data_IF_561663962781
#
_entry.id   IF_561663962781
#
_cell.length_a   1.000
_cell.length_b   1.000
_cell.length_c   1.000
_cell.angle_alpha   90.00
_cell.angle_beta   90.00
_cell.angle_gamma   90.00
#
_symmetry.space_group_name_H-M   'P 1'
#
loop_
_entity.id
_entity.type
_entity.pdbx_description
1 polymer ?
#
# COMPACT_ATOMS: atom_id res chain seq x y z
N UNK A 1 9.51 6.94 -3.67
CA UNK A 1 10.23 6.69 -2.23
C UNK A 1 9.22 7.83 -1.63
N UNK A 2 8.82 7.54 0.04
CA UNK A 2 8.04 8.28 0.46
C UNK A 2 8.72 8.26 1.85
N UNK A 3 8.65 9.00 2.67
CA UNK A 3 8.96 9.09 4.35
C UNK A 3 8.14 10.14 5.11
N UNK A 4 7.90 9.75 6.01
CA UNK A 4 6.86 10.19 6.98
C UNK A 4 7.43 9.89 8.29
N UNK A 5 7.48 11.13 9.15
CA UNK A 5 7.80 10.61 10.55
C UNK A 5 6.49 11.56 11.13
N UNK A 6 6.33 10.60 12.07
CA UNK A 6 5.08 11.20 13.15
C UNK A 6 5.36 11.32 14.42
N UNK A 7 5.22 11.74 15.31
CA UNK A 7 5.28 12.12 17.04
C UNK A 7 4.14 11.68 17.65
N UNK A 8 4.03 10.96 18.83
CA UNK A 8 2.67 10.20 19.46
C UNK A 8 2.14 11.56 20.47
N UNK A 9 1.34 11.62 20.64
CA UNK A 9 0.62 12.81 21.51
C UNK A 9 -0.47 12.07 22.12
N UNK A 10 -0.33 12.80 23.41
CA UNK A 10 -1.46 12.37 24.34
C UNK A 10 -3.13 12.16 23.22
N UNK A 11 -3.24 12.86 22.82
CA UNK A 11 -4.79 11.98 21.96
C UNK A 11 -4.23 12.18 20.53
N UNK A 12 -3.56 10.89 20.47
CA UNK A 12 -3.17 11.46 18.65
C UNK A 12 -1.59 11.16 17.81
N UNK A 13 -1.62 11.93 16.78
CA UNK A 13 -0.38 11.58 16.38
C UNK A 13 0.18 13.20 15.69
N UNK A 14 1.27 13.42 16.15
CA UNK A 14 1.77 14.90 15.18
C UNK A 14 2.60 14.85 14.01
N UNK A 15 2.11 15.45 12.94
CA UNK A 15 3.39 15.28 11.92
C UNK A 15 4.83 16.22 11.91
N UNK A 16 5.75 15.30 11.88
CA UNK A 16 6.84 16.39 12.09
C UNK A 16 7.82 16.33 11.04
N UNK A 17 7.85 15.44 10.13
CA UNK A 17 7.94 15.36 9.16
C UNK A 17 7.58 14.45 7.56
N UNK A 18 7.77 14.87 6.64
CA UNK A 18 6.89 14.53 5.09
C UNK A 18 7.43 15.13 4.23
N UNK A 19 7.98 13.67 3.21
CA UNK A 19 8.50 14.20 1.94
C UNK A 19 8.47 12.96 0.59
N UNK A 20 8.74 13.05 -0.45
CA UNK A 20 8.92 12.35 -1.38
C UNK A 20 10.20 12.66 -2.38
N UNK A 21 10.84 11.11 -2.61
CA UNK A 21 12.32 10.98 -3.40
C UNK A 21 11.81 10.33 -4.79
N UNK A 22 11.72 10.66 -6.09
CA UNK A 22 11.73 10.11 -6.86
C UNK A 22 12.59 8.83 -7.32
N UNK A 23 12.68 7.60 -7.97
CA UNK A 23 13.37 6.97 -8.34
C UNK A 23 13.48 7.14 -9.63
N UNK A 24 14.89 6.39 -10.04
CA UNK A 24 15.15 6.08 -11.44
C UNK A 24 13.92 5.36 -11.60
N UNK A 25 13.30 5.26 -13.07
CA UNK A 25 12.63 3.86 -14.13
C UNK A 25 13.59 2.60 -13.95
N UNK A 26 12.41 1.56 -13.09
CA UNK A 26 13.19 0.31 -13.22
C UNK A 26 14.25 0.22 -12.22
N UNK A 27 14.67 0.78 -10.83
CA UNK A 27 15.33 0.53 -9.80
C UNK A 27 14.74 -0.79 -8.95
N UNK A 28 13.20 -0.56 -9.19
CA UNK A 28 11.99 -1.26 -8.25
C UNK A 28 10.98 -1.65 -9.56
N UNK A 29 11.27 -3.15 -9.88
CA UNK A 29 10.37 -3.94 -10.81
C UNK A 29 9.40 -5.20 -9.88
N UNK A 30 8.09 -4.49 -10.00
CA UNK A 30 7.10 -5.29 -9.48
C UNK A 30 7.40 -5.46 -7.73
N UNK A 31 8.01 -4.91 -6.99
CA UNK A 31 8.52 -4.93 -5.59
C UNK A 31 9.81 -5.40 -5.54
N UNK A 32 10.88 -6.03 -6.55
CA UNK A 32 11.78 -6.09 -6.47
C UNK A 32 12.93 -5.65 -6.60
N UNK A 33 14.11 -5.08 -5.43
CA UNK A 33 15.09 -4.00 -6.46
C UNK A 33 16.04 -4.89 -7.12
N UNK A 34 16.03 -4.21 -7.92
CA UNK A 34 17.00 -3.95 -9.01
C UNK A 34 18.20 -3.36 -8.83
N UNK A 35 18.15 -1.97 -8.33
CA UNK A 35 19.41 -1.46 -7.89
C UNK A 35 19.56 -1.10 -6.54
N UNK A 36 20.19 -1.84 -5.97
CA UNK A 36 20.38 -1.32 -4.39
C UNK A 36 21.45 -0.13 -4.18
N UNK A 37 21.87 0.12 -4.69
CA UNK A 37 22.94 1.59 -5.22
C UNK A 37 22.02 2.90 -5.27
N UNK A 38 21.59 2.91 -6.08
CA UNK A 38 20.20 3.61 -6.39
C UNK A 38 19.09 3.83 -5.34
N UNK A 39 18.49 2.77 -4.89
CA UNK A 39 17.72 2.93 -3.86
C UNK A 39 18.56 3.63 -2.68
N UNK A 40 19.30 2.77 -2.11
CA UNK A 40 20.19 3.39 -0.96
C UNK A 40 20.54 4.85 -1.00
N UNK A 41 21.05 5.18 -2.22
CA UNK A 41 21.22 7.01 -2.09
C UNK A 41 20.24 7.65 -2.19
N UNK A 42 19.31 7.38 -3.34
CA UNK A 42 17.42 8.59 -3.09
C UNK A 42 17.49 8.24 -1.32
N UNK A 43 17.41 6.76 -0.55
CA UNK A 43 17.12 7.17 0.83
C UNK A 43 17.76 8.27 1.64
N UNK A 44 18.95 8.44 1.45
CA UNK A 44 20.18 9.14 1.90
C UNK A 44 19.59 10.83 1.36
N UNK A 45 19.65 10.76 0.36
CA UNK A 45 18.95 12.45 0.02
C UNK A 45 17.74 12.40 0.59
N UNK A 46 16.53 11.83 0.78
CA UNK A 46 15.52 12.14 1.45
C UNK A 46 15.71 12.33 2.44
N UNK A 47 16.17 12.00 3.73
CA UNK A 47 17.11 11.83 4.89
C UNK A 47 17.56 13.26 5.20
N UNK A 48 18.50 13.64 4.26
CA UNK A 48 19.30 14.93 4.06
C UNK A 48 18.40 15.69 4.27
N UNK A 49 17.52 16.16 2.57
CA UNK A 49 16.15 17.04 2.56
C UNK A 49 15.67 17.36 3.62
N UNK A 50 15.08 16.12 4.46
CA UNK A 50 13.80 16.36 5.17
C UNK A 50 14.75 16.63 6.56
N UNK A 51 16.35 17.04 7.01
CA UNK A 51 16.99 16.87 7.74
C UNK A 51 16.58 15.90 8.86
N UNK A 52 16.04 14.67 9.12
CA UNK A 52 15.80 13.43 9.79
C UNK A 52 17.31 13.04 10.82
N UNK A 53 16.78 13.30 11.99
CA UNK A 53 18.19 12.38 12.73
C UNK A 53 17.83 11.07 13.26
N UNK A 54 15.73 10.99 13.15
CA UNK A 54 16.01 9.19 13.47
C UNK A 54 16.71 8.25 12.17
N UNK A 55 17.04 6.70 13.63
CA UNK A 55 17.92 6.23 12.18
C UNK A 55 17.10 4.83 12.66
N UNK A 56 15.80 4.67 13.33
CA UNK A 56 15.20 3.57 13.30
C UNK A 56 14.01 3.59 11.90
N UNK A 57 13.81 2.99 11.24
CA UNK A 57 12.46 3.26 10.65
C UNK A 57 11.91 1.89 10.43
N UNK A 58 10.28 2.05 10.18
CA UNK A 58 9.67 0.94 9.37
C UNK A 58 9.23 0.87 7.65
N UNK A 59 9.63 0.10 7.14
CA UNK A 59 9.53 -0.14 5.96
C UNK A 59 8.27 -1.15 5.23
N UNK A 60 7.94 -0.76 4.42
CA UNK A 60 6.97 -2.23 3.64
C UNK A 60 6.98 -2.80 2.46
N UNK A 61 6.56 -3.72 2.20
CA UNK A 61 6.95 -4.41 1.03
C UNK A 61 5.45 -5.30 0.59
N UNK A 62 5.60 -5.35 -0.93
CA UNK A 62 4.30 -5.64 -1.78
C UNK A 62 4.97 -6.55 -2.83
N UNK A 63 4.02 -7.12 -3.30
CA UNK A 63 3.78 -7.80 -4.54
C UNK A 63 3.83 -9.09 -4.79
N UNK A 64 4.51 -10.27 -5.59
CA UNK A 64 4.28 -11.65 -5.66
C UNK A 64 5.10 -12.00 -4.51
N UNK A 65 6.05 -11.97 -4.39
CA UNK A 65 6.73 -12.02 -2.99
C UNK A 65 6.22 -12.06 -1.59
N UNK A 66 4.95 -11.77 -1.80
CA UNK A 66 4.21 -11.80 -0.26
C UNK A 66 2.59 -12.19 -0.65
N UNK A 67 2.52 -13.51 0.34
CA UNK A 67 1.46 -13.99 0.54
C UNK A 67 0.89 -13.61 1.72
N UNK A 68 -0.68 -13.45 1.81
CA UNK A 68 -1.18 -13.21 3.20
C UNK A 68 -2.52 -14.27 2.40
N UNK A 69 -2.81 -15.00 3.56
CA UNK A 69 -3.96 -16.24 3.56
C UNK A 69 -4.64 -16.40 4.60
N UNK A 70 -6.03 -16.17 4.73
CA UNK A 70 -6.57 -17.06 6.10
C UNK A 70 -6.93 -17.87 5.68
N UNK A 71 -6.63 -18.19 6.90
CA UNK A 71 -6.46 -20.02 6.76
C UNK A 71 -6.87 -20.95 8.42
N UNK A 72 -7.11 -21.94 8.95
CA UNK A 72 -8.19 -22.74 9.34
C UNK A 72 -7.07 -23.43 10.31
N UNK A 73 -6.94 -23.77 11.53
CA UNK A 73 -6.16 -24.84 12.20
C UNK A 73 -6.49 -24.93 13.01
N UNK A 74 -5.95 -26.49 13.47
CA UNK A 74 -6.81 -27.42 14.61
C UNK A 74 -6.57 -25.88 16.10
N UNK A 75 -7.17 -26.38 16.92
CA UNK A 75 -7.40 -24.95 18.08
C UNK A 75 -5.61 -25.72 19.20
N UNK A 76 -4.86 -24.83 19.36
CA UNK A 76 -3.62 -25.32 20.14
C UNK A 76 -3.51 -24.31 20.78
N UNK A 77 -2.24 -24.39 21.96
CA UNK A 77 -2.31 -23.33 22.29
C UNK A 77 -1.63 -22.20 21.77
N UNK A 78 -0.99 -21.29 22.45
CA UNK A 78 -0.61 -19.98 21.68
C UNK A 78 0.97 -20.56 21.29
N UNK A 79 1.71 -21.20 22.41
CA UNK A 79 2.66 -21.99 22.37
C UNK A 79 3.10 -22.67 21.44
N UNK A 80 1.91 -23.52 21.17
CA UNK A 80 2.33 -24.75 20.41
C UNK A 80 1.75 -24.21 19.10
N UNK A 81 0.96 -23.39 18.83
CA UNK A 81 0.54 -22.64 17.74
C UNK A 81 2.00 -21.77 17.16
N UNK A 82 2.89 -21.32 17.77
CA UNK A 82 4.20 -20.82 17.37
C UNK A 82 4.78 -21.70 16.69
N UNK A 83 5.06 -22.70 17.50
CA UNK A 83 5.93 -23.96 16.69
C UNK A 83 5.66 -24.64 15.70
N UNK A 84 4.41 -24.56 15.37
CA UNK A 84 3.43 -25.70 14.26
C UNK A 84 3.52 -24.06 13.28
N UNK A 85 3.21 -22.80 13.32
CA UNK A 85 2.73 -22.42 12.02
C UNK A 85 3.79 -22.43 11.02
N UNK A 86 5.16 -22.76 10.82
CA UNK A 86 5.79 -23.15 9.63
C UNK A 86 5.59 -24.37 9.30
N UNK A 87 4.95 -25.56 9.92
CA UNK A 87 4.19 -26.57 9.34
C UNK A 87 2.99 -26.55 8.65
N UNK A 88 2.07 -26.03 9.28
CA UNK A 88 0.63 -25.48 8.81
C UNK A 88 0.89 -24.60 7.66
N UNK A 89 1.80 -23.53 7.35
CA UNK A 89 1.73 -22.47 6.16
C UNK A 89 2.51 -23.36 5.15
N UNK A 90 3.18 -24.45 5.49
CA UNK A 90 3.13 -24.98 4.12
C UNK A 90 2.44 -25.56 3.23
N UNK A 91 1.31 -26.02 3.88
CA UNK A 91 0.36 -25.95 3.11
C UNK A 91 -0.72 -25.46 2.41
N UNK A 92 -0.41 -24.09 2.67
CA UNK A 92 -0.96 -22.76 2.04
C UNK A 92 -0.01 -21.61 1.26
N UNK A 93 1.07 -21.88 0.77
CA UNK A 93 2.24 -20.79 0.70
C UNK A 93 3.10 -21.83 -0.74
N UNK A 94 2.89 -21.22 -2.13
CA UNK A 94 3.64 -21.95 -3.01
C UNK A 94 5.32 -21.77 -3.11
N UNK A 95 5.69 -21.51 -1.88
CA UNK A 95 6.82 -21.52 -1.43
C UNK A 95 7.67 -22.22 -1.12
N UNK A 96 9.30 -22.82 -0.59
CA UNK A 96 9.73 -23.40 0.31
C UNK A 96 9.76 -22.75 1.21
N UNK A 97 9.60 -23.40 2.70
CA UNK A 97 9.18 -23.33 3.99
C UNK A 97 10.63 -22.58 4.19
N UNK A 98 11.89 -22.97 4.08
CA UNK A 98 13.32 -22.21 4.25
C UNK A 98 13.53 -20.76 3.52
N UNK A 99 12.67 -20.73 2.68
CA UNK A 99 12.75 -19.87 1.33
C UNK A 99 12.30 -18.43 2.03
N UNK A 100 10.93 -18.21 2.97
CA UNK A 100 10.27 -17.64 3.60
C UNK A 100 10.17 -17.11 4.87
N UNK A 101 10.15 -15.70 5.52
CA UNK A 101 10.03 -15.37 6.49
C UNK A 101 8.48 -15.30 6.52
N UNK A 102 7.84 -16.34 7.93
CA UNK A 102 6.24 -16.29 8.53
C UNK A 102 5.89 -15.55 9.70
N UNK A 103 5.07 -14.90 9.04
CA UNK A 103 4.21 -14.52 10.58
C UNK A 103 2.83 -14.61 10.40
N UNK A 104 1.80 -14.09 12.28
CA UNK A 104 0.83 -14.79 11.97
C UNK A 104 -0.33 -13.80 12.65
N UNK A 105 -1.38 -13.51 12.50
CA UNK A 105 -1.90 -12.87 13.69
C UNK A 105 -3.28 -13.45 13.80
N UNK A 106 -3.65 -14.19 14.63
CA UNK A 106 -4.96 -14.81 15.63
C UNK A 106 -6.14 -13.65 15.26
N UNK A 107 -7.08 -14.21 13.88
CA UNK A 107 -8.68 -13.71 14.18
C UNK A 107 -9.81 -13.68 14.92
N UNK A 108 -9.61 -15.46 14.81
CA UNK A 108 -10.65 -15.57 15.27
C UNK A 108 -9.91 -16.83 16.43
N UNK A 109 -9.75 -17.05 17.76
CA UNK A 109 -9.29 -18.00 18.43
C UNK A 109 -10.21 -19.47 18.75
N UNK A 110 -11.31 -19.23 18.03
CA UNK A 110 -11.88 -20.56 17.98
C UNK A 110 -13.43 -20.19 17.64
N UNK A 111 -13.47 -20.83 16.11
CA UNK A 111 -14.71 -20.85 15.13
C UNK A 111 -15.74 -21.64 15.84
N UNK A 112 -16.98 -21.79 15.46
CA UNK A 112 -17.84 -22.47 15.05
C UNK A 112 -17.52 -23.90 15.21
N UNK A 113 -16.82 -24.64 14.45
CA UNK A 113 -16.35 -25.66 14.25
C UNK A 113 -14.93 -26.17 14.95
N UNK A 114 -14.63 -25.12 16.25
CA UNK A 114 -13.50 -25.30 17.21
C UNK A 114 -12.11 -25.27 16.65
N UNK A 115 -12.20 -24.79 15.75
CA UNK A 115 -10.60 -24.22 15.00
C UNK A 115 -10.04 -22.51 15.17
N UNK A 116 -8.92 -22.66 15.54
CA UNK A 116 -8.75 -20.94 15.16
C UNK A 116 -8.30 -20.76 13.98
N UNK A 117 -8.80 -19.89 13.68
CA UNK A 117 -8.65 -18.90 12.40
C UNK A 117 -7.49 -17.79 12.24
N UNK A 118 -6.32 -17.33 11.47
CA UNK A 118 -5.50 -16.80 11.76
C UNK A 118 -5.64 -16.07 10.37
N UNK A 119 -4.92 -15.28 10.13
CA UNK A 119 -4.10 -14.57 8.83
C UNK A 119 -2.94 -14.83 8.49
N UNK A 120 -2.47 -15.79 8.03
CA UNK A 120 -1.25 -15.92 7.66
C UNK A 120 -0.44 -15.00 6.69
N UNK A 121 0.62 -14.38 6.77
CA UNK A 121 1.88 -14.15 5.89
C UNK A 121 2.97 -14.54 5.77
N UNK A 122 3.60 -14.87 5.24
CA UNK A 122 4.44 -15.15 3.97
C UNK A 122 5.15 -14.43 2.79
N UNK A 123 6.79 -14.05 2.99
CA UNK A 123 7.40 -13.46 2.35
C UNK A 123 8.87 -13.72 2.06
N UNK A 124 9.03 -13.83 0.73
CA UNK A 124 10.49 -14.26 0.23
C UNK A 124 11.53 -13.44 1.27
N UNK A 125 12.50 -14.03 2.02
CA UNK A 125 13.50 -14.05 2.20
C UNK A 125 14.60 -13.01 1.78
N UNK A 126 14.50 -13.77 0.56
CA UNK A 126 15.27 -12.83 -0.15
C UNK A 126 15.23 -11.19 -0.34
N UNK A 127 13.64 -11.23 -0.70
CA UNK A 127 12.82 -9.32 -0.93
C UNK A 127 13.21 -8.75 0.35
N UNK A 128 12.70 -9.44 1.56
CA UNK A 128 12.96 -8.96 2.80
C UNK A 128 14.09 -8.54 3.28
N UNK A 129 15.13 -9.76 2.86
CA UNK A 129 17.08 -9.06 3.08
C UNK A 129 17.04 -8.05 2.03
N UNK A 130 17.00 -8.15 0.75
CA UNK A 130 17.13 -7.08 -0.12
C UNK A 130 16.43 -5.18 0.26
N UNK A 131 15.63 -5.38 1.02
CA UNK A 131 14.88 -3.93 1.53
C UNK A 131 16.28 -3.36 2.79
N UNK A 132 15.70 -4.84 3.66
CA UNK A 132 16.49 -4.50 4.60
C UNK A 132 17.70 -4.02 4.78
N UNK A 133 18.65 -4.66 3.49
CA UNK A 133 19.83 -3.81 3.08
C UNK A 133 19.98 -2.71 2.73
N UNK A 134 19.23 -2.12 1.48
CA UNK A 134 19.35 -1.04 1.16
C UNK A 134 19.27 0.09 2.21
N UNK A 135 18.23 -0.15 3.12
CA UNK A 135 17.83 0.98 4.26
C UNK A 135 18.81 1.15 5.27
N UNK A 136 19.66 -0.45 5.37
CA UNK A 136 21.28 -0.43 6.39
C UNK A 136 22.41 0.10 5.58
N UNK A 137 22.34 0.17 3.90
CA UNK A 137 23.62 1.29 3.40
C UNK A 137 22.88 2.25 3.39
N UNK A 138 22.02 2.83 3.29
CA UNK A 138 21.54 4.28 3.67
C UNK A 138 21.55 4.66 5.30
N UNK A 139 22.55 3.76 5.91
CA UNK A 139 22.92 4.40 7.30
C UNK A 139 21.87 4.38 8.65
N UNK A 140 21.07 3.53 7.84
CA UNK A 140 19.53 3.47 8.72
C UNK A 140 19.18 2.30 9.71
N UNK A 141 18.49 1.93 10.29
CA UNK A 141 18.33 0.79 11.01
C UNK A 141 16.66 0.39 10.59
N UNK A 142 16.58 -0.83 10.09
CA UNK A 142 15.27 -0.97 9.61
C UNK A 142 14.42 -1.86 11.33
N UNK A 143 13.55 -1.83 11.91
CA UNK A 143 13.17 -2.22 13.24
C UNK A 143 11.63 -3.01 12.59
N UNK A 144 10.96 -2.79 11.58
CA UNK A 144 10.11 -3.37 11.59
C UNK A 144 10.26 -3.27 9.70
N UNK A 145 9.33 -4.39 9.21
CA UNK A 145 9.09 -4.75 7.79
C UNK A 145 7.92 -5.24 7.94
N UNK A 146 6.87 -4.33 7.45
CA UNK A 146 5.82 -4.64 7.11
C UNK A 146 5.23 -4.85 5.93
N UNK A 147 3.78 -5.16 5.83
CA UNK A 147 3.03 -5.05 4.70
C UNK A 147 2.53 -3.89 4.32
N UNK A 148 2.73 -3.42 2.81
CA UNK A 148 2.13 -2.27 2.37
C UNK A 148 0.24 -2.38 2.60
N UNK A 149 -0.28 -3.48 2.28
CA UNK A 149 -2.06 -3.50 2.74
C UNK A 149 -1.98 -3.33 3.96
N UNK A 150 -1.29 -3.51 5.21
CA UNK A 150 -1.43 -3.44 6.33
C UNK A 150 -1.28 -1.86 7.07
N UNK A 151 0.10 -1.71 6.44
CA UNK A 151 0.39 0.07 6.74
C UNK A 151 -0.71 0.61 5.88
N UNK A 152 -1.14 0.52 4.86
CA UNK A 152 -2.12 1.20 4.31
C UNK A 152 -3.53 1.22 5.11
N UNK A 153 -4.07 -0.06 5.85
CA UNK A 153 -4.99 0.15 6.95
C UNK A 153 -4.49 0.80 8.22
N UNK A 154 -3.35 0.62 8.74
CA UNK A 154 -2.90 0.90 9.98
C UNK A 154 -3.38 2.84 9.67
N UNK A 155 -2.75 3.34 8.61
CA UNK A 155 -3.06 4.91 8.27
C UNK A 155 -4.32 4.91 7.76
N UNK A 156 -5.16 4.28 7.68
CA UNK A 156 -6.79 4.63 7.27
C UNK A 156 -7.00 4.22 8.69
N UNK A 157 -6.97 3.87 9.56
CA UNK A 157 -7.87 3.57 10.97
C UNK A 157 -6.85 4.83 11.79
N UNK A 158 -5.87 5.33 12.07
CA UNK A 158 -5.67 6.46 12.03
C UNK A 158 -6.03 7.83 11.93
N UNK A 159 -6.93 7.86 10.80
CA UNK A 159 -7.53 9.17 10.13
C UNK A 159 -9.11 8.55 10.18
N UNK A 160 -9.73 7.74 10.22
CA UNK A 160 -11.13 7.53 9.84
C UNK A 160 -11.49 6.66 11.16
N UNK A 161 -12.72 7.19 11.52
CA UNK A 161 -13.69 6.98 12.38
C UNK A 161 -14.44 5.37 11.57
N UNK A 162 -13.97 3.77 11.77
CA UNK A 162 -15.18 3.44 11.45
C UNK A 162 -16.46 2.19 12.14
N UNK A 163 -17.37 2.53 11.73
CA UNK A 163 -18.38 1.99 12.32
C UNK A 163 -18.31 0.31 12.24
N UNK A 164 -18.31 -0.14 12.97
CA UNK A 164 -18.13 -1.51 13.32
C UNK A 164 -18.92 -2.48 12.17
N UNK A 165 -19.83 -1.81 11.35
CA UNK A 165 -20.90 -2.66 10.45
C UNK A 165 -20.35 -2.19 9.28
N UNK A 166 -19.69 -1.29 9.17
CA UNK A 166 -18.69 -0.88 7.41
C UNK A 166 -17.92 -1.74 7.36
N UNK A 167 -17.87 -2.55 6.33
CA UNK A 167 -16.70 -2.55 5.17
C UNK A 167 -16.31 -2.17 4.10
N UNK A 168 -15.48 -1.96 4.28
CA UNK A 168 -13.91 -0.67 3.46
C UNK A 168 -13.56 -1.26 2.49
N UNK A 169 -13.10 -1.24 1.21
CA UNK A 169 -11.95 -1.49 0.45
C UNK A 169 -11.32 -0.32 0.18
N UNK A 170 -10.16 -0.81 0.63
CA UNK A 170 -9.03 0.33 0.35
C UNK A 170 -8.40 -0.05 -0.41
N UNK A 171 -7.97 0.70 -1.21
CA UNK A 171 -7.36 0.35 -3.03
C UNK A 171 -5.52 1.41 -2.99
N UNK A 172 -4.92 1.03 -2.67
CA UNK A 172 -3.56 1.64 -2.78
C UNK A 172 -3.22 1.15 -4.27
N UNK A 173 -3.21 2.86 -4.51
CA UNK A 173 -2.83 2.08 -6.73
C UNK A 173 -1.41 3.06 -6.38
N UNK A 174 -0.73 2.19 -6.74
CA UNK A 174 0.98 2.82 -6.68
C UNK A 174 1.60 3.01 -8.08
N UNK A 175 2.84 3.52 -8.31
CA UNK A 175 3.45 3.32 -9.72
C UNK A 175 3.15 1.75 -10.40
N UNK A 176 3.38 0.97 -10.11
CA UNK A 176 3.30 -0.47 -10.62
C UNK A 176 2.33 -1.55 -10.42
N UNK A 177 2.30 -1.46 -8.92
CA UNK A 177 1.35 -2.41 -7.61
C UNK A 177 0.36 -1.69 -7.19
N UNK A 178 -0.92 -2.44 -7.70
CA UNK A 178 -2.22 -1.63 -6.57
C UNK A 178 -2.59 -2.76 -5.64
N UNK A 179 -2.65 -2.01 -4.10
CA UNK A 179 -2.68 -3.05 -3.12
C UNK A 179 -4.21 -2.99 -2.82
N UNK A 180 -5.15 -4.28 -2.66
CA UNK A 180 -6.48 -4.24 -2.26
C UNK A 180 -6.44 -4.81 -0.99
N UNK A 181 -7.43 -4.20 -0.24
CA UNK A 181 -7.00 -4.80 1.59
C UNK A 181 -8.85 -4.69 1.68
N UNK A 182 -9.70 -5.87 1.93
CA UNK A 182 -11.26 -5.33 2.25
C UNK A 182 -11.02 -5.31 4.11
N UNK A 183 -11.45 -4.42 4.51
CA UNK A 183 -11.41 -4.29 6.48
C UNK A 183 -12.50 -4.13 6.62
N UNK A 184 -12.67 -4.96 8.05
CA UNK A 184 -14.15 -4.59 8.50
C UNK A 184 -13.89 -4.81 10.46
N UNK A 185 -14.03 -3.72 11.18
CA UNK A 185 -13.80 -3.69 12.59
C UNK A 185 -12.15 -4.21 12.88
N UNK A 186 -11.45 -3.27 12.07
CA UNK A 186 -9.81 -3.41 12.17
C UNK A 186 -9.03 -4.42 11.56
N UNK A 187 -9.81 -5.89 11.14
CA UNK A 187 -9.73 -6.73 10.92
C UNK A 187 -10.00 -6.78 9.49
N UNK A 188 -8.43 -7.14 8.32
CA UNK A 188 -8.66 -7.64 7.27
C UNK A 188 -9.03 -8.98 6.91
N UNK A 189 -10.22 -8.88 6.06
CA UNK A 189 -11.05 -9.98 5.72
C UNK A 189 -10.11 -10.28 4.33
N UNK A 190 -9.62 -9.99 3.04
CA UNK A 190 -9.23 -10.10 2.02
C UNK A 190 -8.43 -8.87 1.87
N UNK A 191 -7.36 -9.27 0.90
CA UNK A 191 -6.18 -8.56 0.54
C UNK A 191 -5.79 -9.43 -0.85
N UNK A 192 -5.25 -8.26 -1.57
CA UNK A 192 -5.04 -8.91 -2.95
C UNK A 192 -3.82 -7.50 -3.71
N UNK A 193 -2.40 -8.23 -4.11
CA UNK A 193 -1.82 -7.11 -5.01
C UNK A 193 -2.11 -7.61 -6.49
N UNK A 194 -2.07 -6.66 -7.45
CA UNK A 194 -2.69 -6.17 -8.80
C UNK A 194 -1.45 -5.79 -9.18
N UNK A 195 -0.75 -6.49 -10.25
CA UNK A 195 -0.12 -5.82 -10.86
C UNK A 195 0.26 -4.59 -12.07
N UNK A 196 -1.04 -3.70 -11.36
CA UNK A 196 -1.49 -2.66 -12.33
C UNK A 196 -1.41 -1.50 -11.49
N UNK A 197 -0.49 -0.29 -12.00
CA UNK A 197 -0.50 1.17 -11.53
C UNK A 197 0.10 2.30 -12.27
N UNK A 198 0.05 3.16 -11.92
CA UNK A 198 0.08 4.44 -12.49
C UNK A 198 0.92 4.50 -14.02
N UNK A 199 1.99 3.56 -13.94
CA UNK A 199 2.78 3.37 -14.80
C UNK A 199 1.68 2.86 -16.35
N UNK A 200 1.16 2.15 -15.81
CA UNK A 200 0.01 1.61 -17.14
C UNK A 200 -0.48 3.03 -17.74
N UNK A 201 -0.79 3.77 -17.66
CA UNK A 201 -1.37 5.20 -17.86
C UNK A 201 0.27 5.96 -18.77
N UNK A 202 0.98 5.69 -18.07
CA UNK A 202 2.28 6.62 -18.77
C UNK A 202 2.57 5.96 -19.84
N UNK A 203 2.96 4.67 -19.60
CA UNK A 203 3.06 3.30 -20.67
C UNK A 203 2.51 3.71 -22.25
N UNK A 204 0.75 3.68 -21.71
CA UNK A 204 -0.16 3.37 -23.01
C UNK A 204 -0.25 4.98 -23.77
N UNK A 205 0.03 5.99 -22.69
CA UNK A 205 0.18 7.30 -23.34
C UNK A 205 1.30 7.41 -24.15
N UNK A 206 2.76 7.02 -23.76
CA UNK A 206 3.78 7.03 -24.71
C UNK A 206 3.88 6.36 -26.09
N UNK A 207 2.86 5.09 -25.59
CA UNK A 207 3.24 4.24 -27.03
C UNK A 207 1.79 4.51 -28.32
N UNK A 208 1.24 5.42 -27.44
CA UNK A 208 -0.05 5.77 -28.27
C UNK A 208 0.02 7.48 -29.07
N UNK A 209 0.97 8.16 -28.13
CA UNK A 209 0.99 9.47 -28.49
C UNK A 209 2.66 9.44 -29.34
N UNK A 210 3.40 7.99 -29.25
CA UNK A 210 4.93 8.24 -29.61
C UNK A 210 5.89 9.12 -28.86
N UNK A 211 5.48 9.74 -27.54
CA UNK A 211 5.96 10.93 -26.71
C UNK A 211 7.29 10.20 -25.75
N UNK A 212 7.83 10.80 -25.07
CA UNK A 212 8.56 10.30 -24.00
C UNK A 212 8.07 10.63 -23.00
N UNK A 213 8.88 9.51 -21.71
CA UNK A 213 8.23 8.95 -21.02
C UNK A 213 7.67 10.26 -19.68
N UNK A 214 9.05 11.41 -19.52
CA UNK A 214 8.83 12.56 -18.49
C UNK A 214 7.01 13.00 -19.04
N UNK A 215 7.47 13.59 -20.74
CA UNK A 215 6.54 13.95 -21.22
C UNK A 215 4.63 13.33 -20.67
N UNK A 216 4.59 11.87 -20.83
CA UNK A 216 3.74 11.31 -20.71
C UNK A 216 3.12 11.16 -19.37
N UNK A 217 4.19 11.31 -18.82
CA UNK A 217 3.68 11.79 -16.97
C UNK A 217 2.88 12.88 -16.76
N UNK A 218 3.77 14.37 -17.42
CA UNK A 218 3.04 15.22 -17.18
C UNK A 218 1.67 15.59 -17.69
N UNK A 219 1.06 14.33 -18.46
CA UNK A 219 0.04 14.77 -19.36
C UNK A 219 -1.10 14.09 -18.24
N UNK A 220 -0.37 13.02 -17.06
CA UNK A 220 -0.97 11.87 -16.78
C UNK A 220 -1.60 12.84 -15.70
N UNK A 221 -0.56 13.64 -14.84
CA UNK A 221 -0.75 14.46 -13.90
C UNK A 221 -1.32 15.77 -13.88
N UNK A 222 -1.85 15.93 -14.94
CA UNK A 222 -2.79 17.26 -15.89
C UNK A 222 -2.42 18.34 -16.43
N UNK A 223 -0.91 18.00 -17.14
CA UNK A 223 -0.72 18.74 -17.85
C UNK A 223 0.03 20.35 -17.56
N UNK A 224 -0.39 20.73 -16.32
CA UNK A 224 0.99 21.70 -15.52
C UNK A 224 2.16 21.55 -15.63
N UNK A 225 3.04 20.57 -16.32
CA UNK A 225 4.23 20.56 -16.98
C UNK A 225 4.36 20.56 -17.97
N UNK A 226 3.66 20.26 -19.13
CA UNK A 226 3.19 20.65 -20.72
C UNK A 226 3.49 22.12 -20.95
N UNK A 227 3.72 23.02 -22.38
CA UNK A 227 4.19 23.75 -22.64
C UNK A 227 2.99 25.03 -22.43
N UNK A 228 1.57 24.49 -22.72
CA UNK A 228 0.17 24.76 -22.98
C UNK A 228 -0.96 24.95 -22.04
N UNK A 229 0.00 24.20 -21.20
CA UNK A 229 -0.99 23.56 -19.78
C UNK A 229 -1.88 22.80 -19.99
N UNK A 230 -2.73 22.10 -21.22
CA UNK A 230 -3.55 21.59 -21.56
C UNK A 230 -3.32 19.82 -21.68
N UNK A 231 -4.24 19.17 -21.32
CA UNK A 231 -4.06 17.89 -22.13
C UNK A 231 -5.44 17.63 -23.11
N UNK A 232 -3.84 17.12 -23.99
CA UNK A 232 -4.84 16.60 -25.19
C UNK A 232 -6.21 15.68 -25.37
N UNK A 233 -7.24 15.72 -26.04
CA UNK A 233 -8.17 14.75 -26.27
C UNK A 233 -8.01 13.27 -26.45
N UNK A 234 -7.08 13.37 -27.15
CA UNK A 234 -6.51 11.87 -27.72
C UNK A 234 -5.96 11.24 -26.34
N UNK A 235 -4.94 11.98 -25.40
CA UNK A 235 -4.32 11.88 -23.92
C UNK A 235 -5.81 11.33 -23.05
N UNK A 236 -6.49 12.10 -23.05
CA UNK A 236 -7.70 11.62 -22.17
C UNK A 236 -8.62 10.56 -22.60
N UNK A 237 -8.67 10.10 -23.62
CA UNK A 237 -9.35 8.64 -24.25
C UNK A 237 -8.29 7.68 -23.84
N UNK A 238 -6.68 7.83 -24.00
CA UNK A 238 -5.81 6.59 -24.01
C UNK A 238 -6.11 6.40 -22.11
N UNK A 239 -6.25 7.95 -20.96
CA UNK A 239 -6.54 7.58 -19.99
C UNK A 239 -7.55 6.75 -19.69
N UNK A 240 -8.71 7.29 -20.15
CA UNK A 240 -9.69 6.26 -19.98
C UNK A 240 -9.91 5.16 -20.21
N UNK A 241 -9.11 4.57 -21.31
CA UNK A 241 -9.27 3.17 -21.54
C UNK A 241 -8.22 2.19 -20.82
N UNK A 242 -7.44 3.11 -19.66
CA UNK A 242 -6.56 2.35 -18.92
C UNK A 242 -7.22 2.40 -17.71
N UNK A 243 -7.80 3.51 -17.37
CA UNK A 243 -8.99 3.27 -16.43
C UNK A 243 -9.95 2.53 -16.25
N UNK A 244 -10.69 1.77 -17.53
CA UNK A 244 -11.44 0.76 -17.74
C UNK A 244 -11.02 -0.57 -17.08
N UNK A 245 -9.81 -1.00 -17.75
CA UNK A 245 -8.72 -1.90 -17.39
C UNK A 245 -8.85 -2.01 -15.82
N UNK A 246 -8.26 -1.13 -15.60
CA UNK A 246 -7.90 -0.75 -14.13
C UNK A 246 -9.08 -1.38 -13.11
N UNK A 247 -10.10 -0.65 -13.48
CA UNK A 247 -11.12 -0.76 -12.30
C UNK A 247 -12.19 -2.23 -12.85
N UNK A 248 -11.77 -2.32 -13.97
CA UNK A 248 -12.34 -4.16 -14.60
C UNK A 248 -11.29 -5.24 -13.41
N UNK A 249 -10.22 -4.84 -13.20
CA UNK A 249 -9.36 -5.72 -12.34
C UNK A 249 -9.56 -5.79 -10.85
N UNK A 250 -10.05 -4.22 -10.36
CA UNK A 250 -10.37 -3.88 -9.07
C UNK A 250 -11.28 -4.79 -8.83
N UNK A 251 -12.60 -4.69 -10.06
CA UNK A 251 -13.54 -4.66 -9.88
C UNK A 251 -13.70 -6.63 -9.98
N UNK A 252 -12.95 -7.26 -10.35
CA UNK A 252 -12.63 -8.56 -10.32
C UNK A 252 -12.27 -9.37 -8.84
N UNK A 253 -11.70 -8.47 -8.00
CA UNK A 253 -11.44 -8.85 -6.79
C UNK A 253 -12.50 -8.31 -5.90
N UNK A 254 -12.94 -8.02 -6.15
CA UNK A 254 -14.04 -7.26 -5.29
C UNK A 254 -15.26 -8.43 -5.60
N UNK A 255 -15.40 -8.97 -6.62
CA UNK A 255 -16.76 -9.60 -7.24
C UNK A 255 -16.32 -11.48 -6.13
N UNK A 256 -14.92 -11.61 -6.22
CA UNK A 256 -14.23 -12.74 -6.08
C UNK A 256 -14.63 -12.46 -4.39
N UNK A 257 -14.24 -11.40 -3.68
CA UNK A 257 -14.80 -11.37 -1.99
C UNK A 257 -16.17 -11.40 -1.76
N UNK A 258 -17.13 -11.07 -2.77
CA UNK A 258 -18.37 -10.91 -2.35
C UNK A 258 -18.77 -12.31 -2.76
N UNK A 259 -18.18 -13.35 -3.66
CA UNK A 259 -19.11 -14.75 -4.15
C UNK A 259 -18.01 -15.55 -2.81
N UNK A 260 -17.24 -15.42 -2.08
CA UNK A 260 -16.27 -16.43 -0.80
C UNK A 260 -16.58 -15.83 0.04
N UNK A 261 -17.06 -14.75 1.06
CA UNK A 261 -17.59 -13.76 2.02
C UNK A 261 -18.78 -14.12 2.09
N UNK A 262 -19.30 -14.74 2.73
CA UNK A 262 -21.04 -14.51 3.50
C UNK A 262 -20.67 -13.19 4.59
N UNK A 263 -22.32 -12.23 4.21
CA UNK A 263 -22.68 -11.41 4.66
C UNK A 263 -21.42 -10.05 4.53
N UNK A 264 -20.98 -10.50 3.38
CA UNK A 264 -20.38 -9.17 2.78
C UNK A 264 -21.09 -8.21 2.32
N UNK A 265 -21.14 -6.95 2.88
CA UNK A 265 -21.71 -6.03 2.52
C UNK A 265 -20.75 -4.85 2.77
N UNK A 266 -20.58 -4.84 1.32
CA UNK A 266 -19.21 -3.41 1.32
C UNK A 266 -19.94 -1.81 1.50
N UNK A 267 -19.78 -1.36 2.22
CA UNK A 267 -20.14 0.20 2.52
C UNK A 267 -19.65 1.15 1.14
N UNK A 268 -17.89 1.20 1.16
CA UNK A 268 -17.43 2.45 0.38
C UNK A 268 -16.08 2.22 -0.20
N UNK A 269 -15.58 2.86 -1.13
CA UNK A 269 -14.09 2.49 -1.49
C UNK A 269 -13.49 3.29 -1.29
N UNK A 270 -12.19 3.25 -0.77
CA UNK A 270 -10.92 4.15 -0.35
C UNK A 270 -9.87 4.09 -1.37
N UNK A 271 -9.55 5.50 -1.66
CA UNK A 271 -8.08 5.12 -2.81
C UNK A 271 -7.16 6.28 -2.26
N UNK A 272 -6.01 5.37 -2.61
CA UNK A 272 -4.27 5.89 -1.91
C UNK A 272 -3.78 5.55 -2.64
N UNK A 273 -2.37 6.35 -2.89
CA UNK A 273 -1.35 6.53 -3.67
C UNK A 273 -1.37 7.04 -4.42
N UNK A 274 -0.61 7.48 -5.54
CA UNK A 274 -0.38 8.19 -6.32
C UNK A 274 -1.15 8.77 -7.43
N UNK A 275 -1.52 7.29 -8.15
CA UNK A 275 -2.98 7.31 -8.70
C UNK A 275 -4.05 7.76 -8.28
N UNK A 276 -4.51 7.48 -7.07
CA UNK A 276 -5.95 7.86 -6.80
C UNK A 276 -6.16 9.03 -6.99
N UNK A 277 -4.98 9.78 -7.66
CA UNK A 277 -5.89 11.48 -8.57
C UNK A 277 -6.58 11.50 -9.70
N UNK A 278 -6.29 10.14 -10.39
CA UNK A 278 -6.91 10.35 -12.10
C UNK A 278 -8.17 9.78 -11.76
N UNK A 279 -8.85 11.23 -12.52
CA UNK A 279 -10.44 11.10 -12.15
C UNK A 279 -11.23 10.31 -13.12
N UNK A 280 -10.43 9.64 -14.23
CA UNK A 280 -11.07 8.85 -15.01
C UNK A 280 -10.81 7.81 -14.25
N UNK A 281 -10.15 7.30 -13.94
CA UNK A 281 -10.39 6.34 -12.72
C UNK A 281 -11.33 6.33 -12.20
N UNK A 282 -11.60 7.33 -11.10
CA UNK A 282 -12.64 7.63 -10.41
C UNK A 282 -14.26 6.97 -10.92
N UNK A 283 -14.25 7.56 -11.76
CA UNK A 283 -15.63 7.34 -12.96
C UNK A 283 -15.44 5.84 -12.99
N UNK A 284 -14.61 5.32 -13.63
CA UNK A 284 -14.63 3.77 -13.43
C UNK A 284 -14.52 2.92 -12.84
N UNK A 285 -14.28 3.25 -12.00
CA UNK A 285 -14.62 2.32 -10.47
C UNK A 285 -15.87 2.77 -10.04
N UNK A 286 -15.86 3.71 -9.94
CA UNK A 286 -18.07 4.10 -9.29
C UNK A 286 -18.38 3.36 -9.92
N UNK A 287 -18.99 3.64 -11.43
CA UNK A 287 -19.94 2.71 -12.62
C UNK A 287 -19.70 1.56 -12.35
N UNK A 288 -18.98 0.66 -11.76
CA UNK A 288 -18.52 -0.76 -12.16
C UNK A 288 -18.90 -1.54 -10.47
N UNK A 289 -18.55 -0.52 -9.76
CA UNK A 289 -18.03 -1.51 -8.31
C UNK A 289 -20.08 -0.68 -7.87
N UNK A 290 -20.84 0.79 -8.46
CA UNK A 290 -21.36 1.37 -7.70
C UNK A 290 -21.47 1.19 -6.28
N UNK A 291 -20.60 1.61 -5.71
CA UNK A 291 -20.08 2.07 -4.28
C UNK A 291 -19.65 3.44 -4.65
N UNK A 292 -19.75 4.21 -3.17
CA UNK A 292 -19.33 5.65 -2.99
C UNK A 292 -18.02 5.22 -3.18
N UNK A 293 -16.81 6.24 -3.53
CA UNK A 293 -15.92 6.13 -3.81
C UNK A 293 -15.30 8.01 -2.78
N UNK A 294 -14.39 7.38 -2.57
CA UNK A 294 -13.38 8.92 -1.72
C UNK A 294 -12.14 8.63 -1.27
N UNK A 295 -10.96 9.58 -1.95
CA UNK A 295 -9.91 9.56 -1.67
C UNK A 295 -9.09 9.53 -0.43
N UNK A 296 -8.23 8.96 0.06
CA UNK A 296 -7.63 8.86 1.25
C UNK A 296 -7.24 10.59 1.55
N UNK A 297 -7.36 11.01 2.59
CA UNK A 297 -6.73 12.15 3.35
C UNK A 297 -5.61 11.18 4.58
N UNK A 298 -4.80 11.23 4.42
CA UNK A 298 -3.49 10.95 5.57
C UNK A 298 -3.23 11.49 6.59
N UNK A 299 -3.99 12.87 6.52
CA UNK A 299 -3.44 13.94 7.33
C UNK A 299 -4.55 14.60 8.29
N UNK A 300 -6.59 13.70 7.79
CA UNK A 300 -7.36 14.09 8.30
C UNK A 300 -7.59 14.27 10.04
N UNK A 301 -7.14 13.20 10.53
CA UNK A 301 -7.04 13.02 12.35
C UNK A 301 -5.74 13.26 12.27
N UNK A 302 -4.34 13.45 11.69
CA UNK A 302 -3.22 13.96 12.16
C UNK A 302 -2.59 15.59 12.16
N UNK A 303 -2.14 15.94 13.70
CA UNK A 303 -1.81 17.42 14.03
C UNK A 303 -0.43 17.95 13.05
N UNK A 304 -0.98 18.93 12.29
CA UNK A 304 -0.02 19.23 11.16
C UNK A 304 1.12 20.62 11.96
N UNK A 305 2.51 20.24 12.04
CA UNK A 305 3.10 21.24 12.39
C UNK A 305 2.74 22.09 11.71
N UNK A 306 2.58 23.87 12.15
CA UNK A 306 2.27 25.06 11.43
C UNK A 306 3.80 25.15 10.68
N UNK A 307 5.07 24.97 10.75
CA UNK A 307 6.34 25.06 9.86
C UNK A 307 5.69 23.99 8.70
N UNK A 308 4.91 23.12 8.31
CA UNK A 308 5.03 22.30 7.43
C UNK A 308 4.09 23.34 6.18
N UNK A 309 4.62 23.48 4.86
CA UNK A 309 3.37 23.65 3.63
C UNK A 309 2.24 22.51 3.72
N UNK A 310 1.39 23.48 4.07
CA UNK A 310 -0.18 22.80 4.08
C UNK A 310 -0.75 22.40 2.50
N UNK A 311 -0.07 23.25 1.83
CA UNK A 311 -0.62 23.22 0.09
C UNK A 311 0.27 21.96 -0.21
N UNK A 312 1.13 21.43 -0.41
CA UNK A 312 2.42 20.29 -0.21
C UNK A 312 1.97 18.77 0.48
N UNK A 313 1.45 19.44 1.84
CA UNK A 313 0.92 17.97 2.22
C UNK A 313 -0.96 17.87 1.47
N UNK A 314 -1.91 18.84 1.38
CA UNK A 314 -2.93 18.51 0.69
C UNK A 314 -2.58 18.14 -0.40
N UNK A 315 -2.43 18.52 -1.11
CA UNK A 315 -1.74 17.74 -2.25
C UNK A 315 -0.97 16.49 -2.45
N UNK A 316 -0.30 15.94 -1.74
CA UNK A 316 0.44 14.65 -1.45
C UNK A 316 -0.34 13.42 -0.10
N UNK A 317 -1.49 13.94 -0.09
CA UNK A 317 -2.14 13.47 1.44
C UNK A 317 -2.32 12.06 0.71
N UNK A 318 -2.96 11.50 -0.11
CA UNK A 318 -3.19 9.97 -0.16
C UNK A 318 -2.46 9.45 -0.90
N UNK A 319 -1.15 9.67 -0.89
CA UNK A 319 -0.08 9.20 -1.35
C UNK A 319 1.05 8.69 0.31
N UNK A 320 0.64 9.33 0.96
CA UNK A 320 1.44 9.44 2.24
C UNK A 320 0.35 8.14 3.32
N UNK A 321 -0.24 7.78 3.14
CA UNK A 321 -0.94 6.78 3.75
C UNK A 321 -0.29 5.53 4.43
N UNK A 322 0.48 4.93 3.55
CA UNK A 322 1.30 3.62 3.68
C UNK A 322 2.81 4.57 4.96
N UNK A 323 2.87 5.26 4.98
CA UNK A 323 3.62 6.29 5.08
C UNK A 323 3.11 6.86 6.98
N UNK A 324 2.46 7.25 6.99
CA UNK A 324 1.38 7.27 8.29
C UNK A 324 1.48 6.08 9.20
N UNK A 325 0.86 4.77 8.52
CA UNK A 325 0.83 3.74 8.92
C UNK A 325 1.74 2.92 9.54
N UNK A 326 3.18 3.22 8.95
CA UNK A 326 4.58 2.88 9.09
C UNK A 326 5.32 3.65 10.18
N UNK A 327 4.95 4.47 10.35
CA UNK A 327 5.22 5.63 11.51
C UNK A 327 4.70 5.63 12.99
N UNK A 328 3.55 4.92 12.60
CA UNK A 328 3.01 4.05 13.81
C UNK A 328 3.56 2.89 14.60
N UNK A 329 4.61 2.31 13.46
CA UNK A 329 4.99 0.74 13.93
C UNK A 329 6.50 1.09 14.98
N UNK A 330 6.57 0.55 15.96
CA UNK A 330 7.54 -0.06 16.84
C UNK A 330 8.05 -0.99 16.55
N UNK A 331 9.27 -1.26 17.18
CA UNK A 331 10.28 -2.35 16.96
C UNK A 331 9.45 -3.44 18.01
N UNK A 332 8.78 -4.91 18.14
CA UNK A 332 8.11 -4.95 18.81
C UNK A 332 6.66 -5.62 18.92
N UNK A 333 6.29 -4.64 17.98
CA UNK A 333 4.50 -4.84 17.78
C UNK A 333 4.49 -6.01 16.79
N UNK A 334 3.15 -6.80 17.40
CA UNK A 334 3.11 -7.86 16.41
C UNK A 334 1.75 -7.54 15.90
#
# INVERSE_FOLDING_TARGET
MKAVQLKRKTNGWALQAFGMQPLVPQTIVDGTIMDQGAVSEAIRQLWSRLKLRQKEVAIAIAGHSVIIKKIAVPMMKPEELAANIRNEAEHHIPFGRDDVEIDYHVTNPMTASGQTELLLVAAKKEVVSDYIQVVRDANLSPQVVDVAAFASQNGFEANYQLDPRDTVVLINIGAAISNINIVRSGVSLFTRDVTIGGNAFTEEIQKQMGIAADEAEAYKVGGSQTEDGVVPQEVLRVMEGVSEVMAGEFQRSLDFFLATTADANVTRIVLAGGSSKVTSLHRAIERRSRLPLEVADAWKRVEIDPQLDRNYLSAHSPEALIGVGLSMRSGGDK
#
